data_IF_398152983359
#
_entry.id   IF_398152983359
#
_cell.length_a   1.000
_cell.length_b   1.000
_cell.length_c   1.000
_cell.angle_alpha   90.00
_cell.angle_beta   90.00
_cell.angle_gamma   90.00
#
_symmetry.space_group_name_H-M   'P 1'
#
loop_
_entity.id
_entity.type
_entity.pdbx_description
1 polymer ?
#
# COMPACT_ATOMS: atom_id res chain seq x y z
N UNK A 1 -7.23 7.40 -20.61
CA UNK A 1 -7.90 5.90 -19.99
C UNK A 1 -8.56 5.50 -19.02
N UNK A 2 -7.56 5.72 -17.87
CA UNK A 2 -8.49 5.99 -16.28
C UNK A 2 -10.23 6.51 -16.41
N UNK A 3 -9.83 7.82 -16.51
CA UNK A 3 -11.30 8.88 -16.72
C UNK A 3 -12.03 8.09 -17.88
N UNK A 4 -11.91 7.84 -18.80
CA UNK A 4 -12.64 7.25 -20.20
C UNK A 4 -13.14 6.05 -19.41
N UNK A 5 -12.62 5.02 -18.56
CA UNK A 5 -13.41 4.35 -18.18
C UNK A 5 -13.63 4.08 -16.86
N UNK A 6 -13.73 4.96 -16.10
CA UNK A 6 -14.10 5.14 -14.52
C UNK A 6 -13.09 4.47 -13.78
N UNK A 7 -12.20 3.94 -14.12
CA UNK A 7 -10.98 3.47 -13.20
C UNK A 7 -9.86 4.48 -12.44
N UNK A 8 -9.65 3.97 -11.34
CA UNK A 8 -8.86 5.34 -10.74
C UNK A 8 -7.01 3.95 -11.51
N UNK A 9 -6.34 5.15 -11.69
CA UNK A 9 -5.07 4.57 -11.73
C UNK A 9 -4.02 5.03 -10.74
N UNK A 10 -3.28 4.14 -9.66
CA UNK A 10 -2.70 4.08 -8.79
C UNK A 10 -1.16 3.94 -8.97
N UNK A 11 -0.44 5.20 -8.90
CA UNK A 11 0.90 5.34 -9.43
C UNK A 11 1.75 5.18 -8.01
N UNK A 12 2.65 4.31 -8.19
CA UNK A 12 3.47 4.42 -6.74
C UNK A 12 4.88 4.43 -7.55
N UNK A 13 5.70 5.30 -6.54
CA UNK A 13 7.39 5.33 -6.45
C UNK A 13 7.86 3.77 -5.93
N UNK A 14 9.16 3.34 -6.88
CA UNK A 14 9.73 2.22 -6.10
C UNK A 14 11.10 2.56 -6.34
N UNK A 15 11.91 1.70 -5.15
CA UNK A 15 13.09 1.76 -5.46
C UNK A 15 13.94 0.23 -6.12
N UNK A 16 14.75 0.14 -6.74
CA UNK A 16 15.57 -0.54 -6.92
C UNK A 16 15.92 -1.91 -6.15
N UNK A 17 16.01 -1.37 -4.84
CA UNK A 17 16.30 -2.31 -3.82
C UNK A 17 15.18 -3.42 -3.51
N UNK A 18 15.73 -4.63 -2.86
CA UNK A 18 14.98 -5.82 -2.78
C UNK A 18 13.57 -6.33 -3.52
N UNK A 19 13.86 -6.41 -5.13
CA UNK A 19 12.91 -6.39 -6.48
C UNK A 19 12.23 -5.51 -5.78
N UNK A 20 12.31 -3.97 -6.01
CA UNK A 20 10.97 -3.00 -6.15
C UNK A 20 10.96 -2.50 -4.53
N UNK A 21 10.73 -3.10 -3.58
CA UNK A 21 10.55 -2.64 -2.16
C UNK A 21 11.90 -1.86 -1.20
N UNK A 22 11.73 -0.90 -1.32
CA UNK A 22 12.87 0.06 -0.77
C UNK A 22 13.02 -0.12 1.01
N UNK A 23 14.53 0.42 1.28
CA UNK A 23 14.76 0.81 2.43
C UNK A 23 13.96 2.21 2.35
N UNK A 24 14.00 2.87 3.91
CA UNK A 24 14.20 4.19 4.22
C UNK A 24 14.46 5.02 3.32
N UNK A 25 14.07 6.14 2.44
CA UNK A 25 15.10 6.97 1.87
C UNK A 25 15.57 7.96 2.59
N UNK A 26 16.38 8.01 1.79
CA UNK A 26 17.51 9.33 2.88
C UNK A 26 18.53 10.15 1.97
N UNK A 27 18.60 11.41 2.05
CA UNK A 27 19.86 12.33 1.41
C UNK A 27 18.84 12.60 0.11
N UNK A 28 20.24 12.00 -1.06
CA UNK A 28 19.56 12.67 -2.29
C UNK A 28 18.88 11.26 -2.97
N UNK A 29 18.78 10.67 -2.67
CA UNK A 29 17.36 9.40 -2.78
C UNK A 29 16.04 10.04 -2.64
N UNK A 30 15.99 10.28 -1.04
CA UNK A 30 14.28 11.19 -0.79
C UNK A 30 13.98 12.42 -1.45
N UNK A 31 15.20 13.56 -1.91
CA UNK A 31 15.41 14.58 -2.21
C UNK A 31 14.63 13.78 -4.57
N UNK A 32 15.19 12.99 -4.56
CA UNK A 32 14.77 12.94 -6.21
C UNK A 32 13.61 12.20 -5.92
N UNK A 33 13.07 11.64 -4.65
CA UNK A 33 11.66 10.70 -5.25
C UNK A 33 10.38 11.91 -4.98
N UNK A 34 10.97 13.00 -3.84
CA UNK A 34 10.12 14.22 -3.73
C UNK A 34 10.12 15.06 -5.20
N UNK A 35 11.60 14.76 -5.56
CA UNK A 35 11.12 15.94 -6.64
C UNK A 35 10.24 15.34 -7.98
N UNK A 36 9.94 13.50 -8.22
CA UNK A 36 9.47 12.82 -8.84
C UNK A 36 7.95 13.25 -9.14
N UNK A 37 7.68 12.54 -7.56
CA UNK A 37 6.39 13.28 -6.87
C UNK A 37 5.57 14.53 -7.35
N UNK A 38 6.36 15.19 -7.18
CA UNK A 38 6.16 16.89 -7.37
C UNK A 38 5.71 16.83 -9.07
N UNK A 39 6.97 16.59 -10.04
CA UNK A 39 6.41 16.27 -11.44
C UNK A 39 5.59 15.35 -11.83
N UNK A 40 5.08 14.10 -11.09
CA UNK A 40 3.95 13.40 -11.78
C UNK A 40 2.72 14.23 -11.36
N UNK A 41 3.08 14.72 -10.00
CA UNK A 41 1.29 15.01 -9.78
C UNK A 41 1.06 16.84 -10.23
N UNK A 42 2.07 17.37 -11.26
CA UNK A 42 1.92 18.50 -11.59
C UNK A 42 1.56 18.34 -13.62
N UNK A 43 1.96 16.85 -13.80
CA UNK A 43 1.31 16.61 -15.30
C UNK A 43 0.22 15.66 -14.62
N UNK A 44 -0.12 14.69 -13.83
CA UNK A 44 -1.34 14.12 -13.57
C UNK A 44 -2.57 14.56 -13.01
N UNK A 45 -2.27 15.55 -11.71
CA UNK A 45 -2.94 15.56 -10.27
C UNK A 45 -4.35 16.07 -10.81
N UNK A 46 -4.45 16.79 -11.60
CA UNK A 46 -5.71 17.34 -12.12
C UNK A 46 -6.36 16.24 -12.75
N UNK A 47 -6.31 14.70 -13.36
CA UNK A 47 -6.83 13.66 -13.31
C UNK A 47 -8.02 13.31 -12.38
N UNK A 48 -9.05 13.39 -12.14
CA UNK A 48 -9.98 12.52 -11.21
C UNK A 48 -9.29 11.28 -11.60
N UNK A 49 -9.09 10.54 -12.05
CA UNK A 49 -8.73 8.91 -12.11
C UNK A 49 -6.96 8.84 -11.39
N UNK A 50 -5.99 9.97 -11.38
CA UNK A 50 -5.07 9.61 -10.66
C UNK A 50 -5.27 9.59 -9.09
N UNK A 51 -4.48 8.53 -8.69
CA UNK A 51 -4.28 8.59 -7.28
C UNK A 51 -3.14 7.78 -6.86
N UNK A 52 -2.11 8.88 -6.06
CA UNK A 52 -1.06 8.91 -5.77
C UNK A 52 -0.46 7.71 -4.50
N UNK A 53 0.03 6.84 -4.46
CA UNK A 53 0.95 5.96 -3.91
C UNK A 53 2.09 6.82 -3.80
N UNK A 54 2.60 7.15 -2.26
CA UNK A 54 3.79 7.89 -1.95
C UNK A 54 5.07 6.61 -2.21
N UNK A 55 5.32 5.38 -1.43
CA UNK A 55 6.58 4.43 -1.67
C UNK A 55 5.74 3.09 -1.29
N UNK A 56 6.29 2.62 -2.31
CA UNK A 56 6.48 0.95 -2.36
C UNK A 56 7.64 0.10 -1.06
N UNK A 57 6.96 -0.60 -0.25
CA UNK A 57 7.38 -1.18 0.97
C UNK A 57 8.48 -0.29 1.49
N UNK A 58 8.46 0.65 1.95
CA UNK A 58 9.50 1.46 2.78
C UNK A 58 9.68 1.39 4.18
N UNK A 59 10.80 0.55 4.36
CA UNK A 59 10.97 0.37 5.33
C UNK A 59 11.06 -0.78 6.68
N UNK A 60 12.02 -1.35 7.16
CA UNK A 60 12.16 -2.35 7.59
C UNK A 60 11.24 -2.23 8.93
N UNK A 61 10.69 -2.17 10.01
CA UNK A 61 9.93 -1.11 11.13
C UNK A 61 9.16 0.10 10.90
N UNK A 62 8.06 0.06 11.94
CA UNK A 62 7.85 1.42 12.20
C UNK A 62 8.87 2.68 13.25
N UNK A 63 9.54 3.26 12.06
CA UNK A 63 10.82 3.87 12.82
C UNK A 63 10.12 5.38 12.31
N UNK A 64 10.87 6.11 12.83
CA UNK A 64 10.38 7.86 12.83
C UNK A 64 11.31 8.22 11.66
N UNK A 65 12.17 7.35 11.07
CA UNK A 65 12.53 7.91 9.83
C UNK A 65 12.11 7.14 8.57
N UNK A 66 11.16 6.44 9.04
CA UNK A 66 10.42 6.36 7.82
C UNK A 66 8.68 6.83 8.03
N UNK A 67 8.59 7.39 9.29
CA UNK A 67 7.39 8.70 9.25
C UNK A 67 8.13 9.95 8.41
N UNK A 68 9.44 10.71 8.82
CA UNK A 68 10.07 11.59 8.27
C UNK A 68 10.00 11.50 6.87
N UNK A 69 10.56 10.20 6.09
CA UNK A 69 10.25 9.85 4.65
C UNK A 69 8.74 9.93 3.74
N UNK A 70 7.79 9.02 4.60
CA UNK A 70 6.39 9.11 4.42
C UNK A 70 5.96 10.61 4.62
N UNK A 71 6.42 11.78 5.58
CA UNK A 71 6.08 13.05 5.73
C UNK A 71 6.51 13.79 4.31
N UNK A 72 7.62 13.33 3.97
CA UNK A 72 8.14 14.27 3.25
C UNK A 72 7.72 14.60 1.73
N UNK A 73 7.40 13.21 1.20
CA UNK A 73 6.57 12.79 0.40
C UNK A 73 5.46 13.14 -0.05
N UNK A 74 4.62 12.75 0.94
CA UNK A 74 3.30 13.52 1.47
C UNK A 74 3.37 15.17 1.23
N UNK A 75 3.97 15.46 2.05
CA UNK A 75 4.43 17.37 1.75
C UNK A 75 4.91 17.79 0.20
N UNK A 76 5.75 17.12 -0.52
CA UNK A 76 5.68 16.91 -1.53
C UNK A 76 4.79 17.36 -2.96
N UNK A 77 3.85 15.91 -2.70
CA UNK A 77 2.23 16.40 -3.59
C UNK A 77 1.66 17.09 -2.85
N UNK A 78 1.49 17.91 -1.83
CA UNK A 78 0.72 18.88 -1.38
C UNK A 78 1.28 20.31 -1.55
N UNK A 79 2.41 20.41 -1.34
CA UNK A 79 3.20 21.52 -2.09
C UNK A 79 3.40 21.64 -3.61
N UNK A 80 3.03 21.33 -4.06
CA UNK A 80 2.63 21.03 -5.64
C UNK A 80 1.36 21.13 -5.82
N UNK A 81 0.56 21.61 -4.90
CA UNK A 81 -0.99 21.93 -5.17
C UNK A 81 -1.91 20.35 -5.59
N UNK A 82 -1.55 19.56 -5.80
CA UNK A 82 -2.21 17.97 -5.27
C UNK A 82 -3.48 18.12 -4.19
N UNK A 83 -4.73 17.99 -5.19
CA UNK A 83 -5.71 18.14 -4.46
C UNK A 83 -6.68 16.25 -3.67
N UNK A 84 -5.89 15.39 -4.75
CA UNK A 84 -6.64 14.25 -4.77
C UNK A 84 -6.24 12.96 -3.89
N UNK A 85 -6.40 11.99 -3.98
CA UNK A 85 -6.38 10.56 -2.95
C UNK A 85 -4.52 10.61 -2.67
N UNK A 86 -4.14 10.17 -2.16
CA UNK A 86 -2.94 9.69 -1.48
C UNK A 86 -3.05 8.69 -0.40
N UNK A 87 -2.50 7.72 -1.17
CA UNK A 87 -2.36 6.33 -0.61
C UNK A 87 -0.64 6.45 0.28
N UNK A 88 -0.80 5.78 1.48
CA UNK A 88 0.87 5.27 2.03
C UNK A 88 0.47 4.21 2.44
N UNK A 89 1.62 3.77 2.25
CA UNK A 89 1.62 1.73 2.28
C UNK A 89 2.52 2.10 3.52
N UNK A 90 2.59 0.68 4.43
CA UNK A 90 2.59 0.96 5.64
C UNK A 90 4.33 0.72 6.29
N UNK A 91 4.76 0.52 7.11
CA UNK A 91 5.87 0.17 7.38
C UNK A 91 6.14 -1.22 7.77
N UNK A 92 6.91 -2.21 7.74
CA UNK A 92 7.44 -3.53 8.23
C UNK A 92 7.32 -3.91 6.32
N UNK A 93 7.80 -3.30 5.26
CA UNK A 93 7.58 -3.98 4.07
C UNK A 93 6.05 -3.30 3.29
N UNK A 94 5.74 -2.71 3.70
CA UNK A 94 4.38 -2.73 3.68
C UNK A 94 2.97 -3.29 4.55
N UNK A 95 3.49 -3.79 5.02
CA UNK A 95 2.77 -4.97 5.79
C UNK A 95 2.23 -4.74 7.25
N UNK A 96 2.76 -3.20 7.74
CA UNK A 96 1.93 -3.08 9.40
C UNK A 96 2.33 -4.40 9.88
N UNK A 97 1.00 -4.70 10.81
CA UNK A 97 1.03 -5.74 11.67
C UNK A 97 1.26 -6.82 10.95
N UNK A 98 0.57 -6.92 9.86
CA UNK A 98 0.94 -8.07 9.26
C UNK A 98 2.16 -8.63 9.02
N UNK A 99 3.34 -7.81 9.17
CA UNK A 99 4.27 -7.69 8.45
C UNK A 99 5.47 -7.51 9.98
N UNK A 100 4.85 -7.37 10.80
CA UNK A 100 5.66 -6.29 12.05
C UNK A 100 5.12 -6.03 13.23
N UNK A 101 5.40 -5.85 14.29
CA UNK A 101 4.63 -5.76 15.78
C UNK A 101 4.26 -4.83 15.65
N UNK A 102 4.58 -3.84 14.83
CA UNK A 102 4.35 -2.53 14.76
C UNK A 102 3.45 -2.05 13.35
N UNK A 103 2.36 -1.32 13.76
CA UNK A 103 2.16 -0.32 12.00
C UNK A 103 2.69 1.02 12.55
N UNK A 104 3.26 1.30 11.49
CA UNK A 104 3.77 2.50 11.16
C UNK A 104 2.89 4.26 10.83
N UNK A 105 1.76 3.50 10.10
CA UNK A 105 0.45 3.97 10.02
C UNK A 105 -0.46 4.70 11.21
N UNK A 106 -0.23 3.73 12.29
CA UNK A 106 -0.51 4.20 13.58
C UNK A 106 -0.12 4.89 14.31
N UNK A 107 1.42 4.05 14.59
CA UNK A 107 2.43 4.88 15.22
C UNK A 107 2.20 6.35 15.09
N UNK A 108 2.88 6.52 13.78
CA UNK A 108 2.74 8.21 13.70
C UNK A 108 1.60 8.57 13.04
N UNK A 109 0.15 8.10 13.29
CA UNK A 109 -1.32 8.72 12.44
C UNK A 109 -0.82 10.43 12.43
N UNK A 110 -0.52 11.22 13.71
CA UNK A 110 -0.88 12.23 13.84
C UNK A 110 0.37 13.07 12.65
N UNK A 111 1.59 12.80 12.97
CA UNK A 111 2.56 13.33 12.07
C UNK A 111 2.26 13.50 10.21
N UNK A 112 1.55 12.10 10.17
CA UNK A 112 1.04 11.66 8.73
C UNK A 112 0.25 12.79 8.47
N UNK A 113 -1.24 12.76 9.02
CA UNK A 113 -2.13 13.71 8.60
C UNK A 113 -2.04 15.27 9.03
N UNK A 114 -0.91 15.55 9.72
CA UNK A 114 -0.42 16.96 9.73
C UNK A 114 0.49 17.32 8.51
N UNK A 115 0.80 16.13 8.09
CA UNK A 115 1.76 16.38 6.56
C UNK A 115 0.67 16.65 5.23
N UNK A 116 -0.23 15.55 5.60
CA UNK A 116 -2.07 15.75 4.69
C UNK A 116 -2.48 17.55 4.65
N UNK A 117 -2.63 17.82 5.65
CA UNK A 117 -3.03 19.07 5.69
C UNK A 117 -4.02 19.08 5.88
N UNK A 118 -4.63 20.11 6.29
CA UNK A 118 -6.43 20.38 6.56
C UNK A 118 -7.59 20.37 5.35
N UNK A 119 -8.03 20.49 4.97
CA UNK A 119 -8.78 20.91 3.87
C UNK A 119 -9.09 19.58 2.27
N UNK A 120 -7.52 18.80 2.78
CA UNK A 120 -7.31 17.84 1.80
C UNK A 120 -8.06 16.49 2.31
N UNK A 121 -8.99 15.49 0.61
CA UNK A 121 -8.94 14.08 1.64
C UNK A 121 -7.98 13.68 2.51
N UNK A 122 -8.75 12.84 3.26
CA UNK A 122 -8.03 11.40 4.16
C UNK A 122 -7.00 10.81 3.20
N UNK A 123 -5.62 10.68 4.19
CA UNK A 123 -4.88 9.95 3.51
C UNK A 123 -5.34 8.11 3.50
N UNK A 124 -5.09 7.15 2.45
CA UNK A 124 -5.64 6.16 2.87
C UNK A 124 -4.30 5.11 3.27
N UNK A 125 -4.68 4.23 4.26
CA UNK A 125 -3.90 3.54 4.97
C UNK A 125 -3.53 2.29 3.91
N UNK A 126 -2.54 1.62 3.31
CA UNK A 126 -2.40 0.65 2.51
C UNK A 126 -1.56 -0.38 2.99
N UNK A 127 -1.70 -1.19 3.37
CA UNK A 127 -0.62 -2.23 3.50
C UNK A 127 -1.39 -3.82 2.76
N UNK A 128 0.12 -4.92 2.77
CA UNK A 128 0.43 -5.71 2.39
C UNK A 128 0.36 -7.19 2.86
N UNK A 129 -0.74 -8.26 2.06
CA UNK A 129 -0.62 -9.62 3.21
C UNK A 129 -0.31 -10.62 2.33
N UNK A 130 1.02 -11.13 2.65
CA UNK A 130 1.54 -12.01 2.03
C UNK A 130 2.05 -13.23 2.74
N UNK A 131 2.00 -14.51 2.57
CA UNK A 131 2.09 -15.86 3.09
C UNK A 131 2.56 -15.51 4.64
N UNK A 132 2.38 -15.71 5.69
CA UNK A 132 3.09 -16.33 6.85
C UNK A 132 2.09 -16.75 7.75
N UNK A 133 2.23 -18.47 7.26
CA UNK A 133 2.28 -19.38 8.01
C UNK A 133 0.38 -19.33 9.11
N UNK A 134 0.91 -19.88 10.49
CA UNK A 134 -0.34 -19.52 11.09
C UNK A 134 -0.92 -18.91 11.89
N UNK A 135 -0.54 -17.26 11.73
CA UNK A 135 -0.98 -16.28 12.10
C UNK A 135 -0.95 -14.90 11.37
N UNK A 136 -1.44 -15.17 9.83
CA UNK A 136 -1.59 -14.61 8.88
C UNK A 136 -3.23 -13.77 9.34
N UNK A 137 -4.04 -14.56 9.49
CA UNK A 137 -5.39 -14.36 9.51
C UNK A 137 -5.63 -13.40 11.03
N UNK A 138 -5.26 -13.74 12.03
CA UNK A 138 -4.85 -12.94 13.05
C UNK A 138 -4.67 -11.82 13.45
N UNK A 139 -3.15 -11.48 12.73
CA UNK A 139 -2.47 -10.11 12.19
C UNK A 139 -3.18 -9.60 11.49
N UNK A 140 -3.64 -10.19 10.40
CA UNK A 140 -4.73 -9.11 9.26
C UNK A 140 -6.19 -8.46 10.18
N UNK A 141 -6.82 -9.14 11.17
CA UNK A 141 -7.49 -8.45 12.39
C UNK A 141 -7.14 -7.63 12.75
N UNK A 142 -6.04 -7.73 13.38
CA UNK A 142 -4.75 -6.98 14.34
C UNK A 142 -4.99 -5.66 13.45
N UNK A 143 -4.53 -5.54 12.22
CA UNK A 143 -4.35 -4.53 11.22
C UNK A 143 -5.81 -3.95 10.55
N UNK A 144 -6.39 -4.68 10.70
CA UNK A 144 -8.33 -4.18 10.39
C UNK A 144 -8.38 -3.18 11.54
N UNK A 145 -8.15 -3.50 12.65
CA UNK A 145 -8.47 -2.83 13.96
C UNK A 145 -7.86 -1.68 14.19
N UNK A 146 -6.47 -1.67 14.14
CA UNK A 146 -5.54 -1.09 14.64
C UNK A 146 -6.09 0.40 13.42
N UNK A 147 -6.35 0.28 12.23
CA UNK A 147 -6.36 1.17 11.15
C UNK A 147 -7.57 2.38 11.73
N UNK A 148 -8.64 1.07 11.81
CA UNK A 148 -10.02 1.66 11.79
C UNK A 148 -10.30 2.81 13.04
N UNK A 149 -9.13 2.02 14.09
CA UNK A 149 -9.02 2.92 15.88
C UNK A 149 -8.24 3.82 15.46
N UNK A 150 -7.45 4.00 14.29
CA UNK A 150 -6.55 5.31 13.93
C UNK A 150 -7.43 5.97 12.94
N UNK A 151 -8.38 5.74 12.41
CA UNK A 151 -9.39 7.04 11.87
C UNK A 151 -9.11 6.74 10.32
N UNK A 152 -8.14 5.79 9.91
CA UNK A 152 -7.97 5.66 8.30
C UNK A 152 -8.78 4.65 7.70
N UNK A 153 -9.17 5.29 6.46
CA UNK A 153 -9.71 4.49 5.56
C UNK A 153 -8.68 3.62 5.15
N UNK A 154 -8.78 1.99 4.36
CA UNK A 154 -7.46 1.76 4.55
C UNK A 154 -7.99 0.41 3.16
N UNK A 155 -6.73 0.44 2.40
CA UNK A 155 -6.59 -0.85 1.63
C UNK A 155 -5.79 -1.79 1.46
N UNK A 156 -5.73 -2.83 0.90
CA UNK A 156 -5.02 -4.23 1.00
C UNK A 156 -4.38 -3.66 -0.68
N UNK A 157 -2.71 -3.53 -0.63
CA UNK A 157 -2.30 -2.23 -1.96
C UNK A 157 -1.51 -3.39 -2.18
N UNK A 158 -1.39 -5.24 -1.74
CA UNK A 158 -0.61 -6.60 -2.76
C UNK A 158 -1.49 -7.49 -1.72
N UNK A 159 -1.83 -8.58 -1.90
CA UNK A 159 -2.12 -9.77 -1.55
C UNK A 159 -1.65 -10.73 -2.92
N UNK A 160 -0.83 -11.61 -2.01
CA UNK A 160 -0.28 -12.86 -2.75
C UNK A 160 -0.18 -13.93 -2.68
N UNK A 161 -0.48 -14.87 -3.01
CA UNK A 161 0.06 -16.36 -2.71
C UNK A 161 1.32 -17.12 -3.48
N UNK A 162 1.85 -16.31 -3.70
CA UNK A 162 3.33 -16.80 -4.16
C UNK A 162 4.11 -16.34 -3.46
N UNK A 163 5.20 -17.33 -2.73
CA UNK A 163 6.19 -17.41 -2.24
C UNK A 163 7.70 -17.43 -2.98
N UNK A 164 8.23 -15.99 -3.40
CA UNK A 164 9.15 -16.22 -3.86
C UNK A 164 10.51 -17.12 -3.25
N UNK A 165 11.46 -17.95 -3.94
CA UNK A 165 12.36 -18.56 -3.00
C UNK A 165 13.70 -18.20 -3.31
N UNK A 166 13.92 -18.04 -4.86
CA UNK A 166 15.20 -17.66 -5.64
C UNK A 166 14.83 -18.17 -7.37
N UNK A 167 15.54 -16.63 -7.74
CA UNK A 167 16.28 -17.32 -9.07
C UNK A 167 14.68 -16.60 -9.66
N UNK A 168 13.97 -17.20 -10.38
CA UNK A 168 12.68 -17.48 -10.98
C UNK A 168 11.87 -18.45 -10.70
N UNK A 169 12.03 -18.81 -9.02
CA UNK A 169 11.07 -19.88 -8.49
C UNK A 169 10.29 -19.43 -7.64
N UNK A 170 8.97 -20.01 -7.40
CA UNK A 170 8.04 -19.52 -6.33
C UNK A 170 7.59 -20.96 -5.69
N UNK A 171 7.02 -20.52 -4.52
CA UNK A 171 6.19 -21.70 -3.93
C UNK A 171 4.67 -21.18 -3.93
N UNK A 172 3.55 -22.08 -4.15
CA UNK A 172 2.35 -21.01 -3.86
C UNK A 172 2.01 -21.72 -2.31
N UNK A 173 1.56 -20.78 -1.36
CA UNK A 173 1.41 -20.34 -0.04
C UNK A 173 0.07 -19.59 -0.05
N UNK A 174 -1.43 -20.35 0.20
CA UNK A 174 -2.66 -19.85 0.76
C UNK A 174 -3.34 -19.14 1.45
N UNK A 175 -1.85 -19.03 2.66
CA UNK A 175 -2.62 -18.11 4.02
C UNK A 175 -2.52 -17.22 3.67
N UNK A 176 -1.91 -16.14 3.15
CA UNK A 176 -2.68 -14.72 3.09
C UNK A 176 -3.84 -14.29 2.54
N UNK A 177 -4.21 -15.50 1.12
CA UNK A 177 -5.52 -15.65 0.55
C UNK A 177 -6.92 -15.85 1.53
N UNK A 178 -6.37 -17.23 2.72
CA UNK A 178 -7.08 -17.66 3.38
C UNK A 178 -7.47 -16.66 4.16
N UNK A 179 -6.37 -15.65 4.62
CA UNK A 179 -6.90 -14.75 5.98
C UNK A 179 -7.61 -13.25 5.22
N UNK A 180 -7.64 -12.96 4.09
CA UNK A 180 -8.52 -12.36 3.52
C UNK A 180 -9.91 -13.37 3.61
N UNK A 181 -9.91 -14.14 3.23
CA UNK A 181 -11.25 -14.95 3.28
C UNK A 181 -12.01 -15.00 5.06
N UNK A 182 -11.11 -15.45 5.90
CA UNK A 182 -11.54 -15.24 7.55
C UNK A 182 -11.56 -13.83 7.65
N UNK A 183 -11.12 -12.61 7.22
CA UNK A 183 -11.58 -11.58 7.61
C UNK A 183 -12.16 -10.88 6.55
N UNK A 184 -13.30 -11.35 5.81
CA UNK A 184 -13.57 -10.39 4.84
C UNK A 184 -15.30 -9.88 5.13
N UNK A 185 -15.70 -10.36 6.33
CA UNK A 185 -16.95 -9.33 6.77
C UNK A 185 -16.11 -8.15 6.92
N UNK A 186 -15.27 -8.20 7.98
CA UNK A 186 -14.49 -6.93 8.83
C UNK A 186 -14.00 -5.81 7.72
N UNK A 187 -13.27 -6.47 6.97
CA UNK A 187 -12.77 -5.72 5.22
C UNK A 187 -14.31 -5.03 4.40
N UNK A 188 -15.13 -5.35 4.14
CA UNK A 188 -16.18 -5.13 3.73
C UNK A 188 -16.79 -4.11 4.62
N UNK A 189 -16.77 -4.37 5.81
CA UNK A 189 -17.63 -3.40 6.39
C UNK A 189 -16.25 -2.08 7.00
N UNK A 190 -15.54 -2.14 6.71
CA UNK A 190 -14.47 -1.00 6.16
C UNK A 190 -14.35 -0.46 4.81
N UNK A 191 -15.32 -0.83 3.72
CA UNK A 191 -14.94 -0.50 2.57
C UNK A 191 -13.67 -0.57 2.04
N UNK A 192 -12.85 -1.79 2.28
CA UNK A 192 -11.70 -1.42 1.84
C UNK A 192 -11.33 -1.78 0.50
N UNK A 193 -10.76 -1.62 0.02
CA UNK A 193 -10.26 -1.69 -1.73
C UNK A 193 -8.74 -2.89 -1.24
N UNK A 194 -9.18 -3.88 -2.41
CA UNK A 194 -8.30 -4.53 -2.17
C UNK A 194 -7.22 -4.87 -4.22
N UNK A 195 -6.44 -5.11 -3.70
CA UNK A 195 -5.17 -5.19 -5.30
C UNK A 195 -4.90 -6.35 -5.35
N UNK A 196 -4.51 -7.31 -5.92
CA UNK A 196 -4.25 -8.32 -6.25
C UNK A 196 -2.83 -8.17 -6.37
N UNK A 197 -1.86 -9.00 -5.93
CA UNK A 197 -0.26 -8.49 -6.27
C UNK A 197 0.00 -9.47 -7.59
N UNK A 198 0.96 -8.83 -7.89
CA UNK A 198 1.48 -9.07 -9.34
C UNK A 198 1.40 -10.68 -9.94
N UNK A 199 2.09 -11.01 -8.85
CA UNK A 199 2.19 -12.81 -9.34
C UNK A 199 1.92 -13.64 -8.76
N UNK A 200 0.42 -14.60 -8.82
CA UNK A 200 -0.29 -15.29 -8.24
C UNK A 200 -0.34 -16.76 -9.17
N UNK A 201 -0.19 -17.69 -8.24
CA UNK A 201 -0.91 -19.09 -8.13
C UNK A 201 -2.39 -19.19 -9.00
N UNK A 202 -2.70 -19.69 -9.91
CA UNK A 202 -3.80 -19.85 -10.50
C UNK A 202 -3.42 -21.59 -10.68
N UNK A 203 -4.72 -22.28 -10.93
CA UNK A 203 -4.53 -23.61 -11.16
C UNK A 203 -3.05 -24.38 -11.22
N UNK A 204 -2.16 -24.30 -10.00
CA UNK A 204 -0.57 -24.77 -9.54
C UNK A 204 -0.10 -24.40 -10.49
N UNK A 205 -0.35 -22.87 -11.53
CA UNK A 205 0.67 -22.21 -12.50
C UNK A 205 0.92 -20.83 -12.06
N UNK A 206 1.63 -20.50 -11.67
CA UNK A 206 2.52 -18.82 -11.68
C UNK A 206 1.83 -18.01 -13.09
N UNK A 207 1.09 -17.09 -12.55
CA UNK A 207 0.61 -16.09 -13.55
C UNK A 207 0.63 -15.00 -13.07
N UNK A 208 1.32 -14.23 -13.96
CA UNK A 208 1.32 -12.80 -14.33
C UNK A 208 0.25 -11.80 -14.32
N UNK A 209 -0.11 -11.27 -13.81
CA UNK A 209 -1.13 -9.51 -13.93
C UNK A 209 -2.09 -10.40 -14.16
N UNK A 210 -2.25 -11.65 -13.47
CA UNK A 210 -4.18 -12.30 -13.10
C UNK A 210 -4.54 -11.29 -11.91
N UNK A 211 -5.35 -10.24 -12.75
CA UNK A 211 -6.30 -8.76 -12.12
C UNK A 211 -7.75 -10.04 -11.65
N UNK A 212 -8.47 -9.16 -10.55
CA UNK A 212 -9.73 -10.03 -10.35
C UNK A 212 -10.74 -9.59 -11.50
N UNK A 213 -10.83 -10.37 -12.12
CA UNK A 213 -12.43 -10.21 -12.82
C UNK A 213 -13.23 -9.87 -12.28
N UNK A 214 -14.26 -8.64 -13.08
CA UNK A 214 -15.23 -8.04 -13.05
C UNK A 214 -16.69 -8.89 -11.78
N UNK A 215 -16.17 -10.40 -11.80
CA UNK A 215 -16.90 -10.88 -11.04
C UNK A 215 -16.22 -11.02 -9.58
N UNK A 216 -15.00 -11.05 -9.26
CA UNK A 216 -14.54 -10.63 -8.24
C UNK A 216 -14.44 -8.87 -7.30
N UNK A 217 -15.06 -8.01 -8.45
CA UNK A 217 -15.26 -6.89 -7.67
C UNK A 217 -16.16 -7.21 -6.67
N UNK A 218 -15.71 -6.62 -5.26
CA UNK A 218 -16.45 -6.02 -4.34
C UNK A 218 -17.98 -5.55 -4.95
N UNK A 219 -19.04 -5.82 -4.56
CA UNK A 219 -20.93 -5.17 -4.59
C UNK A 219 -20.38 -4.32 -3.29
#
# INVERSE_FOLDING_TARGET
EGDKQGVKVQFTFRDNANQGGGNVLTGEKLKQASADISNVVKKFGSRTSFVLDTFNQGGKSASQDWADMQTTLIKAARNSGYKGTIVVEDSNWGGGLTAGPQSGLVKFADQLKAANGEGNPALIGSFHVYARESEASSRLGKQIKALREAGYKFQIGEVGNAKFLVGNTFQQKDEATKALQDNMTALKAAGADILPGKDQFQDGKLRRRAGFSKSDQFL
#
